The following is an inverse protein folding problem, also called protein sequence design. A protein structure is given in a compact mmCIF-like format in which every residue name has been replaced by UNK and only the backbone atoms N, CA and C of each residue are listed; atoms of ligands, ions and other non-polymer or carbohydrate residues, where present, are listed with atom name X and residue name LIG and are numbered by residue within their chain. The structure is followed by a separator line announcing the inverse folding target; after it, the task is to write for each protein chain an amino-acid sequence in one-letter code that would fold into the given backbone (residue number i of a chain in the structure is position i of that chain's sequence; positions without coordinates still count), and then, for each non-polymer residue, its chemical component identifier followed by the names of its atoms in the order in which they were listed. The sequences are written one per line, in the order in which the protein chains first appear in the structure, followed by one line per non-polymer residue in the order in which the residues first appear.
data_IF_360534745613
#
_entry.id   IF_360534745613
#
_cell.length_a   1.000
_cell.length_b   1.000
_cell.length_c   1.000
_cell.angle_alpha   90.00
_cell.angle_beta   90.00
_cell.angle_gamma   90.00
#
_symmetry.space_group_name_H-M   'P 1'
#
loop_
_entity.id
_entity.type
_entity.pdbx_description
1 polymer ?
#
# COMPACT_ATOMS: atom_id res chain seq x y z
N UNK A 1 4.72 6.58 -17.18
CA UNK A 1 5.14 6.15 -15.74
C UNK A 1 4.21 5.39 -14.85
N UNK A 2 4.19 4.57 -14.39
CA UNK A 2 3.38 3.99 -13.20
C UNK A 2 3.34 3.84 -11.57
N UNK A 3 3.06 4.25 -10.50
CA UNK A 3 3.11 3.62 -9.15
C UNK A 3 2.86 2.57 -9.32
N UNK A 4 3.62 1.35 -8.55
CA UNK A 4 3.40 -0.12 -8.06
C UNK A 4 3.60 -0.22 -6.87
N UNK A 5 2.24 0.04 -5.92
CA UNK A 5 2.55 -0.41 -4.61
C UNK A 5 1.65 -1.59 -4.45
N UNK A 6 3.32 -2.74 -3.45
CA UNK A 6 3.33 -4.08 -4.03
C UNK A 6 3.32 -4.35 -2.24
N UNK A 7 1.98 -5.37 -1.78
CA UNK A 7 2.08 -5.97 -0.66
C UNK A 7 2.25 -5.40 0.78
N UNK A 8 1.12 -4.15 0.40
CA UNK A 8 0.82 -3.29 1.46
C UNK A 8 -0.28 -3.74 2.14
N UNK A 9 -0.54 -5.15 2.30
CA UNK A 9 -1.80 -5.34 3.19
C UNK A 9 -1.57 -5.18 4.58
N UNK A 10 -2.75 -5.26 5.20
CA UNK A 10 -3.02 -4.66 7.33
C UNK A 10 -2.27 -5.88 8.04
N UNK A 11 -2.17 -6.65 7.56
CA UNK A 11 -1.71 -8.25 8.54
C UNK A 11 0.21 -7.98 8.46
N UNK A 12 0.78 -7.25 7.36
CA UNK A 12 2.00 -7.19 6.78
C UNK A 12 2.47 -5.33 7.13
N UNK A 13 1.74 -4.76 6.80
CA UNK A 13 1.91 -3.24 6.57
C UNK A 13 1.33 -2.31 8.33
N UNK A 14 1.71 -2.54 9.18
CA UNK A 14 1.09 -2.29 10.49
C UNK A 14 2.31 -1.56 11.24
N UNK A 15 2.07 -0.70 12.47
CA UNK A 15 2.52 -0.62 13.40
C UNK A 15 3.63 -1.33 13.78
N UNK A 16 3.98 -2.17 13.65
CA UNK A 16 4.85 -3.76 14.37
C UNK A 16 6.57 -3.51 13.28
N UNK A 17 6.38 -2.73 12.25
CA UNK A 17 7.25 -2.25 10.98
C UNK A 17 8.58 -1.50 11.67
N UNK A 18 9.59 -1.07 11.48
CA UNK A 18 9.93 -0.26 11.44
C UNK A 18 9.60 0.93 10.43
N UNK A 19 9.51 2.16 11.06
CA UNK A 19 9.20 3.43 10.70
C UNK A 19 7.95 3.37 9.96
N UNK A 20 7.09 2.48 10.65
CA UNK A 20 5.48 2.60 9.83
C UNK A 20 5.00 3.85 9.15
N UNK A 21 4.97 5.09 10.49
CA UNK A 21 4.24 6.17 10.31
C UNK A 21 5.36 7.26 8.59
N UNK A 22 6.10 7.11 8.85
CA UNK A 22 7.09 7.78 7.94
C UNK A 22 6.93 6.56 6.48
N UNK A 23 6.58 5.48 6.65
CA UNK A 23 6.32 5.05 5.75
C UNK A 23 4.60 5.16 4.98
N UNK A 24 4.07 5.52 5.80
CA UNK A 24 2.60 5.57 5.91
C UNK A 24 2.21 6.46 5.11
N UNK A 25 2.87 7.92 5.58
CA UNK A 25 3.30 9.15 5.07
C UNK A 25 3.69 9.33 3.48
N UNK A 26 4.65 8.25 3.37
CA UNK A 26 5.53 8.90 1.76
C UNK A 26 4.32 7.99 1.30
N UNK A 27 3.55 6.79 1.50
CA UNK A 27 2.89 6.33 0.77
C UNK A 27 1.89 7.36 -0.17
N UNK A 28 1.26 7.98 0.97
CA UNK A 28 0.41 8.76 0.86
C UNK A 28 0.13 9.98 0.06
N UNK A 29 2.05 10.45 0.28
CA UNK A 29 2.25 11.20 -0.53
C UNK A 29 2.28 11.36 -1.95
N UNK A 30 2.85 9.65 -2.16
CA UNK A 30 3.46 9.37 -3.47
C UNK A 30 2.05 9.19 -4.54
N UNK A 31 0.84 8.31 -3.71
CA UNK A 31 -0.33 8.25 -4.08
C UNK A 31 -1.27 9.64 -4.19
N UNK A 32 -0.84 10.32 -3.80
CA UNK A 32 -1.31 11.55 -4.13
C UNK A 32 -0.99 12.46 -5.29
N UNK A 33 0.39 12.52 -5.38
CA UNK A 33 1.23 13.08 -6.20
C UNK A 33 1.15 12.59 -7.72
N UNK A 34 0.97 10.78 -7.71
CA UNK A 34 0.20 9.57 -8.89
C UNK A 34 -1.00 10.29 -9.26
N UNK A 35 -1.65 10.59 -8.35
CA UNK A 35 -3.32 11.04 -8.61
C UNK A 35 -3.25 12.47 -9.30
N UNK A 36 -2.95 13.22 -8.67
CA UNK A 36 -2.84 14.76 -9.76
C UNK A 36 -1.73 14.77 -10.71
N UNK A 37 -1.17 13.74 -10.84
CA UNK A 37 -0.61 13.88 -12.49
C UNK A 37 -1.35 12.92 -13.45
N UNK A 38 -2.06 12.04 -13.15
CA UNK A 38 -2.49 11.75 -14.07
C UNK A 38 -1.55 9.84 -14.32
N UNK A 39 -0.92 9.65 -13.42
CA UNK A 39 -0.34 8.48 -13.18
C UNK A 39 -1.25 7.55 -12.86
N UNK A 40 -1.28 6.39 -13.53
CA UNK A 40 -1.71 4.93 -13.09
C UNK A 40 -0.57 4.47 -11.97
N UNK A 41 -1.71 3.87 -11.24
CA UNK A 41 -1.15 3.27 -10.01
C UNK A 41 -1.99 1.75 -10.09
N UNK A 42 -1.07 0.41 -9.88
CA UNK A 42 -1.50 -0.69 -10.07
C UNK A 42 -0.75 -1.29 -8.24
N UNK A 43 -2.21 -1.94 -8.06
CA UNK A 43 -1.72 -2.76 -6.54
C UNK A 43 -2.01 -4.00 -6.69
N UNK A 44 -0.44 -4.66 -6.42
CA UNK A 44 -0.41 -6.11 -6.36
C UNK A 44 -0.21 -6.47 -4.70
N UNK A 45 -0.63 -7.58 -4.49
CA UNK A 45 -1.14 -8.05 -3.70
C UNK A 45 -0.99 -9.65 -3.40
N UNK A 46 -0.10 -10.26 -2.46
CA UNK A 46 0.27 -11.32 -2.33
C UNK A 46 -0.73 -12.20 -1.73
N UNK A 47 -1.56 -13.36 -2.86
CA UNK A 47 -2.78 -14.10 -1.89
C UNK A 47 -2.27 -15.25 -1.43
N UNK A 48 -1.99 -14.72 0.18
CA UNK A 48 -1.62 -15.92 0.93
C UNK A 48 -2.68 -17.08 1.14
N UNK A 49 -4.13 -16.95 0.67
CA UNK A 49 -4.83 -18.23 0.71
C UNK A 49 -6.28 -17.63 1.45
N UNK A 50 -7.20 -18.50 1.54
CA UNK A 50 -8.02 -18.19 2.43
C UNK A 50 -8.13 -18.24 4.06
N UNK A 51 -8.30 -17.35 4.39
CA UNK A 51 -8.27 -16.99 5.97
C UNK A 51 -7.10 -16.50 6.37
N UNK A 52 -6.03 -15.84 5.97
CA UNK A 52 -4.92 -15.05 5.91
C UNK A 52 -5.27 -13.86 6.76
N UNK A 53 -6.08 -13.21 6.93
CA UNK A 53 -6.64 -11.72 7.49
C UNK A 53 -6.11 -10.36 6.53
N UNK A 54 -6.03 -10.58 5.45
CA UNK A 54 -4.82 -9.59 4.34
C UNK A 54 -5.92 -8.93 3.91
N UNK A 55 -6.69 -8.33 4.49
CA UNK A 55 -8.06 -7.63 4.17
C UNK A 55 -7.54 -5.86 3.56
N UNK A 56 -7.98 -5.69 2.09
CA UNK A 56 -7.69 -4.28 1.65
C UNK A 56 -7.12 -3.31 2.45
N UNK A 57 -6.01 -2.70 1.92
CA UNK A 57 -4.68 -1.36 2.69
C UNK A 57 -6.28 -0.36 2.95
N UNK A 58 -6.25 0.11 4.12
CA UNK A 58 -7.10 1.37 5.03
C UNK A 58 -7.07 2.34 3.44
N UNK A 59 -6.30 2.63 3.04
CA UNK A 59 -5.94 3.66 1.84
C UNK A 59 -5.77 3.55 0.22
N UNK A 60 -6.02 2.38 -0.24
CA UNK A 60 -6.34 1.77 -1.27
C UNK A 60 -7.77 2.04 -1.90
#
# INVERSE_FOLDING_TARGET
MVLLVVDTQKGITDERLYGFKELEENIKTLLKASRDSGVEVIYVRHDDGPGSGFTRFKYA
#
